data_IF_533886859379
#
_entry.id   IF_533886859379
#
_cell.length_a   1.000
_cell.length_b   1.000
_cell.length_c   1.000
_cell.angle_alpha   90.00
_cell.angle_beta   90.00
_cell.angle_gamma   90.00
#
_symmetry.space_group_name_H-M   'P 1'
#
loop_
_entity.id
_entity.type
_entity.pdbx_description
1 polymer ?
#
# COMPACT_ATOMS: atom_id res chain seq x y z
N UNK A 1 8.74 17.23 20.75
CA UNK A 1 9.13 16.18 19.78
C UNK A 1 8.30 15.92 18.62
N UNK A 2 7.54 16.48 18.56
CA UNK A 2 6.37 16.88 17.11
C UNK A 2 7.19 17.24 15.69
N UNK A 3 8.05 18.15 16.23
CA UNK A 3 8.97 18.88 15.30
C UNK A 3 10.10 18.24 14.24
N UNK A 4 10.79 17.34 14.98
CA UNK A 4 12.31 16.76 14.55
C UNK A 4 11.60 15.81 13.63
N UNK A 5 10.24 14.91 14.04
CA UNK A 5 9.98 13.74 13.22
C UNK A 5 9.47 14.46 12.05
N UNK A 6 8.72 15.32 12.02
CA UNK A 6 8.52 16.01 10.45
C UNK A 6 8.84 16.15 9.59
N UNK A 7 9.99 17.21 10.61
CA UNK A 7 11.75 17.58 9.74
C UNK A 7 12.15 16.33 8.79
N UNK A 8 12.20 15.45 9.56
CA UNK A 8 13.20 14.34 9.40
C UNK A 8 12.44 13.52 7.69
N UNK A 9 11.44 13.17 8.47
CA UNK A 9 10.30 12.41 7.36
C UNK A 9 9.60 13.99 5.98
N UNK A 10 10.28 15.63 5.94
CA UNK A 10 10.31 16.41 5.21
C UNK A 10 8.63 16.77 5.11
N UNK A 11 7.44 16.12 6.14
CA UNK A 11 5.84 16.42 6.50
C UNK A 11 5.81 17.68 6.23
N UNK A 12 6.80 18.18 6.85
CA UNK A 12 6.41 20.20 7.05
C UNK A 12 6.46 20.69 5.98
N UNK A 13 6.85 20.28 4.83
CA UNK A 13 7.08 20.55 3.03
C UNK A 13 6.08 19.99 2.76
N UNK A 14 5.18 19.30 2.85
CA UNK A 14 4.25 18.63 2.18
C UNK A 14 2.93 19.45 1.92
N UNK A 15 2.58 19.58 0.99
CA UNK A 15 1.36 20.09 0.08
C UNK A 15 0.54 19.08 0.12
N UNK A 16 -0.94 19.91 -0.19
CA UNK A 16 -2.12 18.89 -0.70
C UNK A 16 -1.79 18.21 -2.24
N UNK A 17 -0.97 18.60 -3.42
CA UNK A 17 -0.95 18.55 -4.44
C UNK A 17 0.29 17.32 -4.35
N UNK A 18 1.16 17.15 -3.37
CA UNK A 18 2.13 16.16 -2.99
C UNK A 18 1.08 15.20 -2.81
N UNK A 19 -0.42 14.64 -2.82
CA UNK A 19 -1.17 13.68 -2.31
C UNK A 19 -1.98 13.23 -3.53
N UNK A 20 -1.42 13.79 -4.79
CA UNK A 20 -2.08 13.37 -5.76
C UNK A 20 -1.82 11.98 -6.82
N UNK A 21 -0.74 11.55 -6.06
CA UNK A 21 -0.49 9.99 -6.85
C UNK A 21 -1.90 9.20 -7.49
N UNK A 22 -1.70 8.50 -8.47
CA UNK A 22 -2.68 7.54 -8.59
C UNK A 22 -2.41 6.48 -8.19
N UNK A 23 -3.71 5.41 -7.90
CA UNK A 23 -4.99 5.68 -7.86
C UNK A 23 -5.41 6.95 -7.00
N UNK A 24 -6.27 7.96 -7.03
CA UNK A 24 -6.93 8.60 -6.22
C UNK A 24 -7.87 8.15 -5.55
N UNK A 25 -8.29 8.44 -4.17
CA UNK A 25 -9.50 7.87 -3.48
C UNK A 25 -10.79 8.26 -3.98
N UNK A 26 -12.19 7.90 -4.25
CA UNK A 26 -13.12 8.43 -4.71
C UNK A 26 -13.15 8.98 -5.96
N UNK A 27 -12.21 8.37 -6.47
CA UNK A 27 -12.45 8.36 -8.24
C UNK A 27 -12.79 7.07 -9.02
N UNK A 28 -12.97 6.06 -8.18
CA UNK A 28 -13.57 4.44 -8.98
C UNK A 28 -15.18 4.85 -9.35
N UNK A 29 -14.66 3.82 -10.14
CA UNK A 29 -16.32 3.82 -10.95
C UNK A 29 -17.28 3.55 -10.57
N UNK A 30 -17.02 2.98 -9.21
CA UNK A 30 -18.44 3.07 -7.93
C UNK A 30 -18.91 4.40 -7.58
N UNK A 31 -18.54 5.55 -8.20
CA UNK A 31 -19.04 7.12 -8.22
C UNK A 31 -20.24 7.44 -8.93
N UNK A 32 -20.39 6.29 -9.93
CA UNK A 32 -21.72 6.36 -10.79
C UNK A 32 -22.60 5.11 -10.62
N UNK A 33 -22.82 4.47 -9.52
CA UNK A 33 -23.47 3.89 -9.30
C UNK A 33 -24.55 4.19 -8.37
N UNK A 34 -25.91 4.88 -9.13
CA UNK A 34 -26.61 5.81 -8.01
C UNK A 34 -26.79 4.94 -6.90
N UNK A 35 -27.45 3.96 -7.20
CA UNK A 35 -28.14 2.85 -5.79
C UNK A 35 -27.18 2.64 -4.74
N UNK A 36 -26.05 2.74 -4.46
CA UNK A 36 -25.04 2.88 -3.53
C UNK A 36 -25.00 3.90 -2.10
N UNK A 37 -25.34 3.67 -1.06
CA UNK A 37 -24.94 4.42 0.17
C UNK A 37 -23.29 5.60 -0.57
N UNK A 38 -23.45 6.86 0.43
CA UNK A 38 -22.17 7.14 0.11
C UNK A 38 -20.80 7.26 0.44
N UNK A 39 -20.95 6.52 1.66
CA UNK A 39 -20.01 5.80 2.41
C UNK A 39 -19.72 4.85 1.30
N UNK A 40 -19.81 3.55 0.10
CA UNK A 40 -19.40 3.20 -0.13
C UNK A 40 -18.91 3.60 -1.34
N UNK A 41 -19.65 4.66 -1.97
CA UNK A 41 -19.08 5.50 -3.39
C UNK A 41 -17.92 6.01 -2.53
N UNK A 42 -17.12 6.40 -1.54
CA UNK A 42 -16.11 7.29 -1.20
C UNK A 42 -15.10 6.04 -1.31
N UNK A 43 -15.56 4.85 -0.88
CA UNK A 43 -14.48 3.59 -0.54
C UNK A 43 -14.02 3.48 -1.59
N UNK A 44 -12.54 3.49 -1.87
CA UNK A 44 -11.85 2.99 -2.89
C UNK A 44 -10.49 1.67 -2.97
N UNK A 45 -10.70 0.73 -3.25
CA UNK A 45 -9.91 -0.39 -2.74
C UNK A 45 -8.93 -0.92 -3.49
N UNK A 46 -8.82 -0.03 -4.84
CA UNK A 46 -6.94 0.74 -5.35
C UNK A 46 -6.42 1.03 -4.95
N UNK A 47 -7.17 2.57 -4.83
CA UNK A 47 -6.14 3.75 -4.05
C UNK A 47 -5.95 3.03 -2.34
N UNK A 48 -6.49 2.11 -1.62
CA UNK A 48 -5.83 1.76 -0.03
C UNK A 48 -5.41 1.21 -0.26
N UNK A 49 -5.30 0.16 -1.63
CA UNK A 49 -4.22 -0.90 -1.55
C UNK A 49 -2.56 -0.10 -1.74
N UNK A 50 -2.66 1.05 -2.58
CA UNK A 50 -1.25 1.36 -2.88
C UNK A 50 -1.27 2.63 -1.38
N UNK A 51 -1.74 2.89 -1.30
CA UNK A 51 -2.23 3.83 0.05
C UNK A 51 -1.52 3.15 1.46
N UNK A 52 -1.73 2.03 1.48
CA UNK A 52 -1.66 1.04 2.81
C UNK A 52 0.01 0.67 2.68
N UNK A 53 0.50 0.62 1.41
CA UNK A 53 1.68 -0.85 1.14
C UNK A 53 3.12 0.06 1.53
N UNK A 54 3.00 1.41 2.00
CA UNK A 54 4.32 2.23 2.45
C UNK A 54 4.42 1.98 4.00
N UNK A 55 3.18 2.09 4.62
CA UNK A 55 2.98 1.39 6.42
C UNK A 55 3.36 -0.05 6.03
N UNK A 56 2.71 -1.02 5.10
CA UNK A 56 3.21 -2.67 5.23
C UNK A 56 4.67 -2.74 5.28
N UNK A 57 5.19 -2.05 4.10
CA UNK A 57 6.83 -1.95 3.87
C UNK A 57 7.20 -1.78 4.97
N UNK A 58 7.00 -0.31 5.38
CA UNK A 58 7.75 -0.03 6.38
C UNK A 58 7.96 -0.56 7.92
N UNK A 59 6.47 -1.34 8.25
CA UNK A 59 6.55 -2.24 9.47
C UNK A 59 7.81 -3.68 9.74
N UNK A 60 7.32 -3.88 7.86
CA UNK A 60 8.07 -5.59 7.24
C UNK A 60 10.09 -4.54 7.55
N UNK A 61 10.38 -3.22 7.31
CA UNK A 61 12.16 -2.81 7.11
C UNK A 61 12.17 -2.71 8.79
N UNK A 62 11.35 -1.93 9.60
CA UNK A 62 11.40 -2.04 10.70
C UNK A 62 11.98 -2.77 11.48
N UNK A 63 10.85 -4.06 11.91
CA UNK A 63 11.12 -5.55 11.53
C UNK A 63 12.43 -6.22 11.77
N UNK A 64 12.83 -6.27 9.69
CA UNK A 64 13.98 -6.12 9.88
C UNK A 64 15.07 -6.11 10.32
N UNK A 65 15.21 -4.29 10.37
CA UNK A 65 16.60 -3.88 10.83
C UNK A 65 16.78 -4.17 12.42
N UNK A 66 15.52 -4.45 13.32
CA UNK A 66 15.41 -4.57 14.70
C UNK A 66 16.12 -6.21 15.35
N UNK A 67 15.87 -7.16 14.08
CA UNK A 67 16.53 -8.78 13.85
C UNK A 67 17.69 -8.47 13.46
N UNK A 68 18.57 -7.43 12.75
CA UNK A 68 19.51 -7.42 12.21
C UNK A 68 20.84 -6.72 13.35
N UNK A 69 20.14 -6.10 14.32
CA UNK A 69 20.73 -5.72 15.38
C UNK A 69 20.50 -6.82 16.68
N UNK A 70 19.53 -7.95 16.71
CA UNK A 70 18.96 -8.87 17.81
C UNK A 70 20.80 -9.85 16.94
N UNK A 71 20.34 -10.27 15.79
CA UNK A 71 21.33 -11.60 15.28
C UNK A 71 22.22 -11.24 14.61
N UNK A 72 22.61 -10.17 14.61
CA UNK A 72 23.64 -10.03 13.60
C UNK A 72 24.07 -10.18 12.05
N UNK A 73 25.54 -10.92 11.50
CA UNK A 73 25.51 -11.16 10.56
C UNK A 73 24.63 -12.39 10.03
N UNK A 74 23.76 -13.28 11.41
CA UNK A 74 23.71 -14.32 10.50
C UNK A 74 21.76 -14.26 10.32
N UNK A 75 21.37 -13.02 10.31
CA UNK A 75 20.39 -12.93 10.14
C UNK A 75 19.93 -12.90 8.28
N UNK A 76 18.69 -14.02 7.63
CA UNK A 76 18.88 -14.05 6.38
C UNK A 76 18.12 -12.86 5.76
N UNK A 77 19.13 -12.47 4.68
CA UNK A 77 18.41 -10.67 4.27
C UNK A 77 17.40 -11.10 3.13
N UNK A 78 16.88 -11.66 3.09
CA UNK A 78 15.69 -11.86 2.82
C UNK A 78 14.33 -11.57 3.65
N UNK A 79 13.59 -10.58 3.67
CA UNK A 79 12.30 -10.54 4.52
C UNK A 79 11.32 -10.80 4.64
N UNK A 80 11.21 -11.93 3.35
CA UNK A 80 9.79 -12.81 3.18
C UNK A 80 10.27 -13.95 3.59
N UNK A 81 11.71 -14.24 4.40
CA UNK A 81 12.28 -15.69 4.98
C UNK A 81 11.96 -15.65 6.68
N UNK A 82 11.53 -14.34 7.22
CA UNK A 82 11.67 -14.24 8.12
C UNK A 82 10.07 -14.16 8.85
N UNK A 83 10.15 -15.06 9.70
CA UNK A 83 8.35 -15.05 10.71
C UNK A 83 8.53 -13.35 11.03
N UNK A 84 9.46 -12.68 11.93
CA UNK A 84 8.67 -11.99 12.96
C UNK A 84 8.49 -10.49 11.56
N UNK A 85 8.98 -10.54 10.55
CA UNK A 85 8.81 -9.17 9.62
C UNK A 85 7.49 -9.76 9.17
N UNK A 86 7.04 -11.10 8.47
CA UNK A 86 6.17 -11.37 8.17
C UNK A 86 4.63 -10.87 8.94
N UNK A 87 4.73 -11.57 10.34
CA UNK A 87 3.85 -10.89 10.81
C UNK A 87 3.50 -9.96 11.36
N UNK A 88 4.81 -8.97 11.38
CA UNK A 88 4.83 -7.48 11.18
C UNK A 88 4.09 -7.07 10.40
N UNK A 89 4.52 -7.26 8.81
CA UNK A 89 3.54 -6.95 7.88
C UNK A 89 2.11 -7.14 7.67
N UNK A 90 1.82 -8.63 8.30
CA UNK A 90 0.82 -9.21 8.25
C UNK A 90 -0.39 -8.45 9.62
N UNK A 91 -0.12 -7.97 10.67
CA UNK A 91 -0.49 -6.91 11.57
C UNK A 91 -0.65 -5.87 11.18
N UNK A 92 -0.11 -5.05 10.36
CA UNK A 92 0.29 -3.66 9.70
C UNK A 92 -1.01 -3.57 8.36
N UNK A 93 -1.29 -4.48 7.51
CA UNK A 93 -1.96 -4.89 6.73
C UNK A 93 -3.42 -4.85 7.70
N UNK A 94 -3.77 -5.78 8.82
CA UNK A 94 -5.30 -6.06 8.80
C UNK A 94 -5.29 -4.73 10.13
N UNK A 95 -4.46 -3.88 10.16
CA UNK A 95 -5.06 -2.60 10.88
C UNK A 95 -5.02 -1.10 10.10
N UNK A 96 -4.34 -1.22 9.30
CA UNK A 96 -3.53 -0.13 8.29
C UNK A 96 -4.36 -0.23 6.93
N UNK A 97 -5.39 -1.22 6.39
CA UNK A 97 -6.10 -1.40 5.74
C UNK A 97 -7.77 -0.40 5.94
N UNK A 98 -8.05 -1.34 6.85
CA UNK A 98 -9.53 -1.05 7.51
C UNK A 98 -9.15 0.19 7.87
N UNK A 99 -8.48 1.04 8.74
CA UNK A 99 -8.46 2.17 9.09
C UNK A 99 -8.24 3.24 7.83
N UNK A 100 -7.65 3.05 6.42
CA UNK A 100 -7.52 3.49 5.50
C UNK A 100 -8.99 3.66 4.72
N UNK A 101 -9.34 2.21 4.87
CA UNK A 101 -10.90 2.66 4.19
C UNK A 101 -11.95 3.39 5.14
N UNK A 102 -11.67 3.41 6.59
CA UNK A 102 -12.60 4.30 7.08
C UNK A 102 -12.28 5.52 7.35
N UNK A 103 -11.13 5.93 6.47
CA UNK A 103 -10.86 7.50 6.64
C UNK A 103 -11.48 8.19 5.46
N UNK A 104 -11.31 7.10 4.40
CA UNK A 104 -12.18 7.42 2.83
C UNK A 104 -13.70 7.43 2.94
N UNK A 105 -13.88 6.33 3.72
CA UNK A 105 -15.71 5.99 3.68
C UNK A 105 -15.85 7.84 5.06
N UNK A 106 -15.22 7.97 6.04
CA UNK A 106 -15.56 9.35 6.89
C UNK A 106 -15.08 10.85 5.80
N UNK A 107 -14.41 10.73 4.29
CA UNK A 107 -14.44 11.48 4.20
C UNK A 107 -13.05 12.48 4.56
N UNK A 108 -12.52 11.69 4.89
CA UNK A 108 -11.33 12.77 6.39
C UNK A 108 -9.93 12.20 4.69
N UNK A 109 -9.26 13.13 4.66
CA UNK A 109 -8.34 13.24 3.89
C UNK A 109 -6.94 12.52 5.18
N UNK A 110 -6.49 11.38 4.67
CA UNK A 110 -5.43 10.47 5.27
C UNK A 110 -3.91 10.78 4.61
N UNK A 111 -4.20 11.27 3.12
CA UNK A 111 -2.82 11.02 2.32
C UNK A 111 -2.00 11.62 2.81
N UNK A 112 -2.16 12.98 3.59
CA UNK A 112 -1.09 13.90 4.35
C UNK A 112 -0.42 13.01 5.34
N UNK A 113 -1.20 11.73 5.81
CA UNK A 113 0.02 10.69 6.88
C UNK A 113 0.61 10.00 6.22
N UNK A 114 0.30 9.76 4.91
CA UNK A 114 1.54 8.68 4.21
C UNK A 114 3.19 8.80 3.89
N UNK A 115 3.88 8.61 3.75
CA UNK A 115 5.23 8.52 3.69
C UNK A 115 5.36 8.20 1.86
N UNK A 116 4.98 9.32 1.31
CA UNK A 116 4.64 9.01 -0.17
C UNK A 116 4.84 10.23 -0.87
N UNK A 117 5.13 10.98 -1.59
CA UNK A 117 5.03 12.25 -2.37
C UNK A 117 4.91 12.20 -4.06
N UNK A 118 4.23 12.50 -4.68
CA UNK A 118 3.60 12.29 -6.22
C UNK A 118 4.75 13.13 -6.60
N UNK A 119 5.13 12.71 -7.75
CA UNK A 119 5.90 13.47 -8.49
C UNK A 119 5.18 13.58 -10.05
N UNK A 120 5.60 14.22 -10.97
CA UNK A 120 5.27 15.09 -11.95
C UNK A 120 4.88 14.02 -12.79
N UNK A 121 5.58 12.88 -12.88
CA UNK A 121 5.52 12.10 -13.77
C UNK A 121 4.55 10.81 -13.42
N UNK A 122 4.44 11.24 -12.09
CA UNK A 122 2.79 10.11 -11.50
C UNK A 122 1.37 10.89 -11.70
N UNK A 123 1.49 12.29 -12.07
CA UNK A 123 0.03 12.86 -12.31
C UNK A 123 0.23 12.74 -13.94
N UNK A 124 0.86 12.25 -14.92
CA UNK A 124 1.00 12.47 -16.16
C UNK A 124 0.13 10.23 -16.12
N UNK A 125 0.47 9.68 -15.71
CA UNK A 125 -0.19 8.25 -15.66
C UNK A 125 -1.76 8.52 -15.95
N UNK A 126 -2.20 7.33 -16.93
CA UNK A 126 -3.70 7.12 -16.88
C UNK A 126 -4.38 6.92 -15.64
N UNK A 127 -5.63 7.66 -15.03
CA UNK A 127 -6.27 6.79 -13.86
C UNK A 127 -6.36 5.90 -13.97
N UNK A 128 -7.08 5.64 -14.73
CA UNK A 128 -7.83 3.95 -15.11
C UNK A 128 -6.74 2.93 -15.28
N UNK A 129 -5.84 2.95 -16.49
CA UNK A 129 -4.82 2.15 -16.99
C UNK A 129 -4.04 1.78 -15.23
N UNK A 130 -4.11 2.82 -14.49
CA UNK A 130 -3.14 2.69 -13.03
C UNK A 130 -4.26 1.28 -12.21
N UNK A 131 -5.48 1.82 -12.01
CA UNK A 131 -6.45 1.04 -11.59
C UNK A 131 -6.30 -0.43 -12.14
N UNK A 132 -6.24 -0.70 -13.73
CA UNK A 132 -6.60 -1.88 -14.18
C UNK A 132 -5.40 -2.57 -13.81
N UNK A 133 -3.98 -2.07 -13.55
CA UNK A 133 -3.06 -2.56 -13.51
C UNK A 133 -2.85 -3.33 -11.68
N UNK A 134 -3.37 -2.41 -11.07
CA UNK A 134 -3.39 -2.27 -9.55
C UNK A 134 -4.81 -3.92 -9.31
N UNK A 135 -5.72 -3.85 -9.54
CA UNK A 135 -6.72 -4.64 -9.77
C UNK A 135 -5.80 -6.11 -9.90
N UNK A 136 -5.58 -6.17 -11.29
CA UNK A 136 -4.39 -7.37 -11.80
C UNK A 136 -3.22 -7.82 -10.78
N UNK A 137 -2.59 -6.64 -10.13
CA UNK A 137 -2.11 -7.20 -8.96
C UNK A 137 -2.68 -7.44 -8.09
N UNK A 138 -3.44 -6.99 -7.33
CA UNK A 138 -4.20 -7.84 -6.27
C UNK A 138 -5.26 -8.86 -6.73
N UNK A 139 -5.52 -9.31 -7.82
CA UNK A 139 -6.01 -10.53 -8.14
C UNK A 139 -5.11 -11.95 -8.11
N UNK A 140 -4.31 -11.44 -8.43
CA UNK A 140 -3.01 -12.56 -8.67
C UNK A 140 -2.35 -12.82 -7.10
N UNK A 141 -2.47 -11.60 -6.06
CA UNK A 141 -1.91 -11.56 -5.06
C UNK A 141 -3.21 -12.25 -4.13
N UNK A 142 -4.11 -11.99 -4.48
CA UNK A 142 -5.63 -12.90 -4.34
C UNK A 142 -5.37 -14.82 -4.34
N UNK A 143 -5.06 -15.11 -5.76
CA UNK A 143 -4.88 -15.96 -6.01
C UNK A 143 -3.65 -16.55 -5.51
N UNK A 144 -2.76 -16.23 -5.35
CA UNK A 144 -1.43 -16.86 -4.11
C UNK A 144 -1.78 -17.08 -2.94
N UNK A 145 -2.46 -15.99 -2.06
CA UNK A 145 -3.16 -16.17 -0.65
C UNK A 145 -4.08 -17.53 -0.73
N UNK A 146 -4.95 -17.57 -1.65
CA UNK A 146 -5.47 -18.46 -1.67
C UNK A 146 -5.40 -19.77 -1.75
N UNK A 147 -4.24 -20.29 -2.84
CA UNK A 147 -3.17 -21.03 -2.86
C UNK A 147 -2.54 -21.23 -1.59
N UNK A 148 -2.06 -20.51 -0.63
CA UNK A 148 -1.30 -20.71 0.35
C UNK A 148 -2.10 -21.33 1.21
N UNK A 149 -3.44 -20.81 1.24
CA UNK A 149 -4.77 -21.41 2.72
C UNK A 149 -5.60 -22.62 1.86
N UNK A 150 -5.67 -22.85 1.17
CA UNK A 150 -5.93 -24.11 -0.10
C UNK A 150 -4.77 -25.80 0.51
N UNK A 151 -3.32 -24.87 0.32
CA UNK A 151 -2.51 -26.34 0.04
C UNK A 151 -1.62 -25.94 1.71
N UNK A 152 -2.46 -25.51 2.54
CA UNK A 152 -1.66 -25.12 4.17
C UNK A 152 -0.30 -24.95 3.72
N UNK A 153 0.32 -24.28 3.33
CA UNK A 153 1.42 -23.89 3.10
C UNK A 153 2.00 -22.81 3.85
N UNK A 154 2.58 -22.45 4.90
CA UNK A 154 2.28 -21.23 5.82
C UNK A 154 1.46 -20.54 6.53
N UNK A 155 0.68 -21.47 6.97
CA UNK A 155 -0.15 -21.18 7.68
C UNK A 155 -0.58 -20.46 9.03
N UNK A 156 0.94 -20.47 9.53
CA UNK A 156 1.08 -19.14 10.44
C UNK A 156 1.16 -17.45 9.53
N UNK A 157 1.07 -16.92 8.52
CA UNK A 157 0.48 -16.05 7.42
C UNK A 157 -0.38 -15.98 6.38
N UNK A 158 -1.63 -15.70 7.76
CA UNK A 158 -3.10 -15.63 7.15
C UNK A 158 -3.69 -14.59 6.06
N UNK A 159 -2.34 -13.47 6.19
CA UNK A 159 -3.05 -12.21 6.18
C UNK A 159 -3.48 -11.81 4.57
N UNK A 160 -4.78 -11.04 3.86
CA UNK A 160 -3.86 -10.47 2.89
C UNK A 160 -3.13 -9.39 2.45
N UNK A 161 -1.42 -9.61 2.83
CA UNK A 161 -0.35 -9.20 2.60
C UNK A 161 -0.29 -9.37 0.98
N UNK A 162 -0.44 -10.63 0.53
CA UNK A 162 -0.38 -10.89 -0.96
C UNK A 162 -1.05 -10.02 -1.78
N UNK A 163 -2.59 -9.80 -1.41
CA UNK A 163 -3.39 -8.69 -2.31
C UNK A 163 -2.40 -7.16 -2.75
N UNK A 164 -2.79 -6.97 -1.06
CA UNK A 164 -1.83 -5.62 -1.02
C UNK A 164 -0.71 -5.56 -1.46
N UNK A 165 0.19 -5.98 -1.37
CA UNK A 165 1.72 -6.05 -1.94
C UNK A 165 1.33 -6.41 -2.98
N UNK A 166 0.90 -7.27 -3.94
CA UNK A 166 0.34 -7.51 -5.43
C UNK A 166 0.37 -6.53 -6.10
N UNK A 167 -1.20 -5.54 -5.56
CA UNK A 167 -1.42 -4.43 -6.55
C UNK A 167 -0.52 -3.25 -6.27
N UNK A 168 0.30 -2.93 -5.30
CA UNK A 168 1.17 -2.13 -4.40
C UNK A 168 2.67 -2.33 -5.22
N UNK A 169 2.88 -3.84 -5.86
CA UNK A 169 4.42 -4.15 -7.00
C UNK A 169 3.29 -3.45 -8.32
N UNK A 170 2.50 -3.88 -8.74
CA UNK A 170 1.64 -3.81 -9.81
C UNK A 170 1.83 -2.22 -10.87
N UNK A 171 1.31 -1.05 -9.56
CA UNK A 171 1.37 -0.03 -9.30
C UNK A 171 2.69 0.92 -9.46
N UNK A 172 3.74 -0.20 -8.52
CA UNK A 172 5.37 0.65 -8.65
C UNK A 172 5.97 -0.17 -9.98
N UNK A 173 5.65 -1.18 -10.67
CA UNK A 173 5.91 -1.52 -12.08
C UNK A 173 5.91 -1.13 -13.02
N UNK A 174 4.76 -0.35 -12.89
CA UNK A 174 3.88 0.52 -13.92
C UNK A 174 4.79 2.14 -14.11
N UNK A 175 4.79 2.04 -12.61
CA UNK A 175 5.43 3.56 -12.61
C UNK A 175 6.86 3.65 -12.65
N UNK A 176 7.86 2.20 -12.56
CA UNK A 176 9.16 2.15 -13.08
C UNK A 176 9.21 2.05 -14.53
N UNK A 177 7.97 1.47 -15.02
CA UNK A 177 8.34 1.52 -16.53
C UNK A 177 7.73 2.92 -17.52
N UNK A 178 6.80 3.55 -16.40
CA UNK A 178 6.68 5.28 -17.33
C UNK A 178 8.08 5.89 -17.29
N UNK A 179 8.56 5.50 -15.91
CA UNK A 179 9.89 6.21 -15.89
C UNK A 179 11.01 5.98 -16.97
N UNK A 180 10.85 4.58 -17.23
CA UNK A 180 11.82 4.03 -18.20
C UNK A 180 11.73 4.74 -19.72
N UNK A 181 10.47 4.67 -19.95
CA UNK A 181 9.81 5.19 -21.15
C UNK A 181 10.25 6.75 -21.42
N UNK A 182 10.07 7.17 -20.76
CA UNK A 182 10.39 8.31 -21.01
C UNK A 182 8.88 9.65 -20.95
N UNK A 183 7.95 8.63 -20.11
CA UNK A 183 6.22 9.66 -20.25
C UNK A 183 6.53 10.12 -18.92
#
# INVERSE_FOLDING_TARGET
MTSVVQYLFFWNLKSPHDNDWRPQAGRNPTQYIDNLPSFLKRTDIEATVVDTAPFVAGAGGLAHILQLNDFGSTAHASIFKNVKTLTAMHRATLVVAPLVLMCQALDIDYRYAIPRWCHDRELRRDEEQVRQHVDVGMGLGAAVWFSRLAFRFGMRFWAPIDVVMGGALADLMHREYMKAHGL
#
